data_IF_683689267218
#
_entry.id   IF_683689267218
#
_cell.length_a   1.000
_cell.length_b   1.000
_cell.length_c   1.000
_cell.angle_alpha   90.00
_cell.angle_beta   90.00
_cell.angle_gamma   90.00
#
_symmetry.space_group_name_H-M   'P 1'
#
loop_
_entity.id
_entity.type
_entity.pdbx_description
1 polymer ?
#
# COMPACT_ATOMS: atom_id res chain seq x y z
N UNK A 1 14.95 7.46 84.63
CA UNK A 1 16.28 7.76 84.34
C UNK A 1 17.00 6.33 85.19
N UNK A 2 17.81 5.70 84.19
CA UNK A 2 18.21 4.14 84.04
C UNK A 2 17.76 3.34 84.01
N UNK A 3 17.65 3.00 82.97
CA UNK A 3 18.38 1.80 81.99
C UNK A 3 19.47 1.17 82.65
N UNK A 4 19.62 0.26 81.73
CA UNK A 4 20.48 -1.27 81.99
C UNK A 4 20.40 -2.26 82.56
N UNK A 5 20.56 -3.43 82.58
CA UNK A 5 20.83 -4.14 81.87
C UNK A 5 20.29 -5.67 81.58
N UNK A 6 20.30 -6.07 80.61
CA UNK A 6 20.76 -7.48 80.41
C UNK A 6 20.03 -8.86 80.89
N UNK A 7 19.21 -9.44 79.94
CA UNK A 7 19.76 -10.84 79.66
C UNK A 7 19.24 -11.33 78.67
N UNK A 8 20.15 -11.82 77.64
CA UNK A 8 20.19 -12.55 76.40
C UNK A 8 19.80 -14.67 76.44
N UNK A 9 18.84 -14.69 75.85
CA UNK A 9 18.77 -16.32 75.40
C UNK A 9 18.20 -16.38 74.82
N UNK A 10 18.83 -16.62 73.08
CA UNK A 10 18.63 -17.45 71.93
C UNK A 10 17.49 -18.51 72.49
N UNK A 11 17.42 -18.64 71.19
CA UNK A 11 16.29 -19.80 70.14
C UNK A 11 15.31 -18.93 68.96
N UNK A 12 16.96 -19.17 67.98
CA UNK A 12 16.30 -19.27 66.46
C UNK A 12 16.04 -21.03 66.53
N UNK A 13 15.28 -21.71 65.24
CA UNK A 13 14.29 -20.87 64.41
C UNK A 13 13.59 -22.38 64.20
N UNK A 14 12.15 -21.34 63.58
CA UNK A 14 11.08 -22.21 62.77
C UNK A 14 9.94 -22.20 63.36
N UNK A 15 9.18 -22.65 62.34
CA UNK A 15 7.28 -22.80 62.73
C UNK A 15 6.95 -21.43 62.79
N UNK A 16 5.96 -21.17 61.60
CA UNK A 16 4.90 -20.47 61.46
C UNK A 16 4.73 -19.85 60.15
N UNK A 17 4.97 -19.99 59.04
CA UNK A 17 4.97 -19.50 57.79
C UNK A 17 3.22 -19.46 56.99
N UNK A 18 2.74 -20.02 58.13
CA UNK A 18 1.05 -20.14 57.90
C UNK A 18 0.28 -19.14 58.47
N UNK A 19 0.58 -17.64 58.91
CA UNK A 19 -0.46 -16.44 59.01
C UNK A 19 -0.16 -15.72 58.15
N UNK A 20 -0.23 -15.54 57.27
CA UNK A 20 0.45 -14.99 55.76
C UNK A 20 -0.33 -15.58 54.64
N UNK A 21 -1.62 -16.94 54.82
CA UNK A 21 -1.94 -17.08 53.66
C UNK A 21 -3.54 -16.60 54.04
N UNK A 22 -3.71 -15.43 54.69
CA UNK A 22 -5.35 -14.70 55.03
C UNK A 22 -5.29 -13.87 54.50
N UNK A 23 -4.40 -12.91 54.27
CA UNK A 23 -3.89 -11.96 53.44
C UNK A 23 -4.43 -11.66 51.83
N UNK A 24 -4.58 -13.54 51.48
CA UNK A 24 -4.16 -13.42 49.64
C UNK A 24 -5.15 -14.39 49.40
N UNK A 25 -6.50 -14.23 50.15
CA UNK A 25 -7.83 -14.86 49.78
C UNK A 25 -8.40 -13.56 49.50
N UNK A 26 -8.31 -12.34 49.73
CA UNK A 26 -8.88 -10.79 49.83
C UNK A 26 -8.59 -10.10 48.86
N UNK A 27 -7.61 -10.82 48.18
CA UNK A 27 -7.14 -9.71 46.91
C UNK A 27 -7.58 -10.73 45.69
N UNK A 28 -8.27 -12.23 45.80
CA UNK A 28 -8.51 -13.08 44.14
C UNK A 28 -9.93 -12.01 43.77
N UNK A 29 -10.75 -11.04 44.93
CA UNK A 29 -12.34 -10.71 44.42
C UNK A 29 -12.00 -9.63 44.27
N UNK A 30 -11.28 -8.79 43.46
CA UNK A 30 -11.45 -7.39 42.58
C UNK A 30 -12.24 -7.93 41.52
N UNK A 31 -13.33 -7.06 41.84
CA UNK A 31 -14.55 -7.50 40.40
C UNK A 31 -13.70 -6.71 39.11
N UNK A 32 -13.64 -7.68 38.28
CA UNK A 32 -13.59 -7.55 37.24
C UNK A 32 -15.18 -6.84 37.00
N UNK A 33 -15.77 -6.19 37.21
CA UNK A 33 -16.53 -5.52 36.71
C UNK A 33 -16.57 -5.22 34.90
N UNK A 34 -17.12 -6.42 34.51
CA UNK A 34 -17.66 -6.34 32.44
C UNK A 34 -17.07 -5.02 32.03
N UNK A 35 -17.07 -4.12 32.13
CA UNK A 35 -16.67 -2.80 31.20
C UNK A 35 -17.01 -3.22 29.57
N UNK A 36 -18.48 -2.99 29.19
CA UNK A 36 -18.94 -2.78 28.31
C UNK A 36 -18.44 -4.05 27.32
N UNK A 37 -18.94 -4.66 26.95
CA UNK A 37 -19.27 -5.40 25.82
C UNK A 37 -18.87 -5.03 24.52
N UNK A 38 -17.49 -5.15 23.89
CA UNK A 38 -17.22 -4.34 22.35
C UNK A 38 -18.32 -4.53 21.90
N UNK A 39 -19.54 -4.18 21.32
CA UNK A 39 -20.61 -4.33 20.46
C UNK A 39 -19.86 -4.05 19.27
N UNK A 40 -19.34 -5.17 18.93
CA UNK A 40 -19.18 -4.32 17.24
C UNK A 40 -20.71 -3.89 16.33
N UNK A 41 -20.25 -2.47 15.94
CA UNK A 41 -21.30 -1.71 15.42
C UNK A 41 -22.17 -2.63 14.20
N UNK A 42 -22.98 -2.87 14.42
CA UNK A 42 -24.50 -3.47 13.54
C UNK A 42 -24.08 -2.96 12.22
N UNK A 43 -23.83 -4.11 11.13
CA UNK A 43 -23.37 -3.58 9.44
C UNK A 43 -24.27 -2.82 9.07
N UNK A 44 -24.68 -1.34 8.83
CA UNK A 44 -25.70 -0.70 7.97
C UNK A 44 -26.05 -1.44 6.94
N UNK A 45 -27.50 -1.38 7.18
CA UNK A 45 -28.55 -1.80 6.12
C UNK A 45 -27.99 -0.96 4.88
N UNK A 46 -28.28 -1.61 3.84
CA UNK A 46 -28.24 -1.27 2.33
C UNK A 46 -29.13 0.01 1.84
N UNK A 47 -28.99 0.72 2.90
CA UNK A 47 -29.84 2.54 3.32
C UNK A 47 -29.38 3.34 3.89
N UNK A 48 -28.52 3.14 5.25
CA UNK A 48 -28.04 4.11 5.60
C UNK A 48 -26.88 4.05 5.05
N UNK A 49 -26.05 3.70 3.95
CA UNK A 49 -24.88 3.94 3.40
C UNK A 49 -25.02 5.50 2.69
N UNK A 50 -25.72 6.18 2.99
CA UNK A 50 -26.07 7.78 2.06
C UNK A 50 -25.83 8.43 3.20
N UNK A 51 -25.89 8.52 4.53
CA UNK A 51 -25.68 9.48 5.52
C UNK A 51 -24.57 9.19 6.09
N UNK A 52 -23.20 8.49 5.69
CA UNK A 52 -22.20 8.46 6.67
C UNK A 52 -21.46 9.91 6.10
N UNK A 53 -21.09 10.50 5.38
CA UNK A 53 -20.80 11.60 4.94
C UNK A 53 -20.99 13.08 6.14
N UNK A 54 -22.50 12.98 6.66
CA UNK A 54 -22.67 13.65 8.06
C UNK A 54 -22.75 13.62 8.84
N UNK A 55 -22.09 12.09 9.63
CA UNK A 55 -21.42 11.68 10.64
C UNK A 55 -19.77 11.82 10.67
N UNK A 56 -19.09 12.68 9.66
CA UNK A 56 -17.83 12.43 9.51
C UNK A 56 -17.01 13.73 10.00
N UNK A 57 -16.02 13.12 11.34
CA UNK A 57 -15.66 14.59 11.99
C UNK A 57 -15.05 15.02 11.76
N UNK A 58 -14.04 15.10 10.17
CA UNK A 58 -13.50 15.92 9.45
C UNK A 58 -14.41 17.64 8.86
N UNK A 59 -16.09 17.58 9.43
CA UNK A 59 -16.47 18.59 9.08
C UNK A 59 -16.39 19.75 9.58
N UNK A 60 -16.47 19.11 11.17
CA UNK A 60 -15.85 20.10 11.98
C UNK A 60 -14.41 21.01 11.99
N UNK A 61 -13.61 20.94 10.99
CA UNK A 61 -12.00 21.34 10.98
C UNK A 61 -11.98 21.88 9.74
N UNK A 62 -10.75 22.96 9.66
CA UNK A 62 -10.84 23.25 8.38
C UNK A 62 -10.25 22.15 7.02
N UNK A 63 -10.91 22.03 5.83
CA UNK A 63 -11.21 21.38 5.02
C UNK A 63 -9.33 21.85 4.16
N UNK A 64 -8.72 22.54 4.18
CA UNK A 64 -6.88 22.84 4.00
C UNK A 64 -6.64 22.07 4.61
N UNK A 65 -6.71 21.44 5.76
CA UNK A 65 -6.09 20.29 6.42
C UNK A 65 -5.56 19.42 6.06
N UNK A 66 -6.93 18.54 5.03
CA UNK A 66 -6.95 17.92 4.01
C UNK A 66 -5.96 17.46 2.90
N UNK A 67 -5.88 19.04 2.39
CA UNK A 67 -4.88 19.04 1.41
C UNK A 67 -3.59 19.58 1.10
N UNK A 68 -2.34 18.69 1.97
CA UNK A 68 -1.42 19.65 2.27
C UNK A 68 -0.77 20.33 1.15
N UNK A 69 -0.24 21.85 1.55
CA UNK A 69 0.94 22.36 0.47
C UNK A 69 2.08 22.10 -0.10
N UNK A 70 2.57 21.83 1.51
CA UNK A 70 4.19 21.37 1.17
C UNK A 70 4.41 20.01 0.00
N UNK A 71 4.94 19.81 -0.46
CA UNK A 71 4.98 18.95 -1.75
C UNK A 71 6.08 17.41 -1.42
N UNK A 72 7.07 17.59 -0.28
CA UNK A 72 7.60 16.70 0.14
C UNK A 72 8.66 17.12 1.69
N UNK A 73 9.10 16.71 2.18
CA UNK A 73 10.17 16.41 3.61
C UNK A 73 9.04 16.16 4.82
N UNK A 74 9.83 16.91 5.81
CA UNK A 74 9.35 17.07 7.21
C UNK A 74 7.81 17.94 7.07
N UNK A 75 7.86 19.22 6.35
CA UNK A 75 6.51 19.92 6.53
C UNK A 75 5.53 18.95 5.76
N UNK A 76 5.26 18.34 5.00
CA UNK A 76 4.41 17.31 4.28
C UNK A 76 3.76 16.32 5.27
N UNK A 77 4.84 15.80 6.10
CA UNK A 77 4.68 14.96 6.95
C UNK A 77 4.09 14.84 8.05
N UNK A 78 4.67 16.72 8.81
CA UNK A 78 3.76 17.13 9.89
C UNK A 78 2.70 17.79 9.22
N UNK A 79 2.34 18.30 8.19
CA UNK A 79 1.10 17.97 7.81
C UNK A 79 -0.14 17.04 7.41
N UNK A 80 0.32 15.83 6.61
CA UNK A 80 0.03 14.80 6.89
C UNK A 80 -0.65 14.05 8.35
N UNK A 81 0.55 13.84 9.03
CA UNK A 81 0.23 14.04 10.50
C UNK A 81 -0.96 14.33 11.37
N UNK A 82 -0.96 16.18 10.92
CA UNK A 82 -2.05 16.53 11.95
C UNK A 82 -3.68 15.98 10.88
N UNK A 83 -3.97 15.91 9.37
CA UNK A 83 -4.62 15.50 9.12
C UNK A 83 -4.97 14.18 9.38
N UNK A 84 -4.07 13.14 9.45
CA UNK A 84 -4.39 12.18 9.75
C UNK A 84 -4.66 11.41 11.00
N UNK A 85 -4.25 12.83 12.16
CA UNK A 85 -5.09 12.79 13.08
C UNK A 85 -6.32 12.61 13.34
N UNK A 86 -6.95 14.03 13.27
CA UNK A 86 -8.33 14.01 13.02
C UNK A 86 -9.20 12.48 12.14
N UNK A 87 -8.62 12.10 10.85
CA UNK A 87 -8.89 10.76 10.64
C UNK A 87 -8.99 9.07 11.68
N UNK A 88 -8.22 9.45 12.27
CA UNK A 88 -8.07 8.25 13.25
C UNK A 88 -9.29 8.36 14.19
N UNK A 89 -9.93 9.43 15.22
CA UNK A 89 -11.02 9.63 15.63
C UNK A 89 -12.31 9.49 14.78
N UNK A 90 -12.20 9.57 13.67
CA UNK A 90 -13.47 9.49 12.74
C UNK A 90 -14.35 8.09 13.05
N UNK A 91 -16.06 8.43 13.22
CA UNK A 91 -16.64 7.17 13.68
C UNK A 91 -16.98 6.24 12.02
N UNK A 92 -16.50 6.80 10.92
CA UNK A 92 -17.35 6.87 9.86
C UNK A 92 -15.90 6.63 9.13
N UNK A 93 -15.23 6.11 9.25
CA UNK A 93 -13.83 5.92 8.86
C UNK A 93 -13.53 4.90 7.58
N UNK A 94 -14.23 3.76 8.53
CA UNK A 94 -14.27 2.60 7.27
C UNK A 94 -14.72 3.17 6.42
N UNK A 95 -16.27 3.41 5.66
CA UNK A 95 -16.98 3.86 4.84
C UNK A 95 -16.36 4.64 4.18
N UNK A 96 -15.74 6.43 4.63
CA UNK A 96 -14.80 6.61 4.05
C UNK A 96 -14.03 6.50 3.32
N UNK A 97 -13.20 5.34 3.77
CA UNK A 97 -11.72 4.92 2.95
C UNK A 97 -12.35 4.13 1.86
N UNK A 98 -13.41 3.25 1.82
CA UNK A 98 -14.01 2.51 0.78
C UNK A 98 -14.75 3.76 -0.12
N UNK A 99 -15.42 4.80 0.19
CA UNK A 99 -15.38 5.82 -0.46
C UNK A 99 -14.05 6.70 -1.46
N UNK A 100 -13.32 7.03 -0.68
CA UNK A 100 -12.37 7.58 -0.94
C UNK A 100 -11.08 6.78 -2.01
N UNK A 101 -11.34 5.66 -1.67
CA UNK A 101 -10.40 4.95 -2.98
C UNK A 101 -10.78 4.92 -4.24
N UNK A 102 -12.26 5.06 -4.36
CA UNK A 102 -12.75 5.18 -5.81
C UNK A 102 -13.28 6.90 -6.41
N UNK A 103 -13.37 7.50 -5.34
CA UNK A 103 -14.00 8.53 -5.69
C UNK A 103 -13.08 10.07 -5.69
N UNK A 104 -11.99 9.22 -4.45
CA UNK A 104 -11.68 10.60 -4.14
C UNK A 104 -9.70 10.65 -4.81
N UNK A 105 -9.77 11.32 -5.21
CA UNK A 105 -7.94 10.83 -5.74
C UNK A 105 -6.83 11.89 -5.06
N UNK A 106 -7.07 12.61 -5.37
CA UNK A 106 -6.38 14.09 -3.89
C UNK A 106 -6.29 14.01 -2.83
N UNK A 107 -5.53 14.68 -1.84
CA UNK A 107 -5.47 14.66 -0.75
C UNK A 107 -5.49 13.65 0.01
N UNK A 108 -6.26 13.64 1.55
CA UNK A 108 -6.14 13.11 2.78
C UNK A 108 -7.30 12.20 2.84
N UNK A 109 -8.07 11.08 2.66
CA UNK A 109 -9.08 10.91 2.98
C UNK A 109 -9.08 9.51 3.25
N UNK A 110 -10.28 9.01 4.41
CA UNK A 110 -9.94 7.57 4.68
C UNK A 110 -9.03 7.35 5.12
N UNK A 111 -8.91 8.23 6.29
CA UNK A 111 -7.14 7.93 7.30
C UNK A 111 -6.10 7.48 6.49
N UNK A 112 -5.86 7.63 5.46
CA UNK A 112 -4.79 7.42 4.21
C UNK A 112 -4.05 8.62 2.99
N UNK A 113 -3.29 9.06 3.24
CA UNK A 113 -2.42 9.64 2.44
C UNK A 113 -2.74 9.59 0.71
N UNK A 114 -2.56 10.39 -0.34
CA UNK A 114 -2.95 10.08 -1.65
C UNK A 114 -2.02 9.19 -2.51
N UNK A 115 -0.48 9.40 -1.42
CA UNK A 115 0.10 8.08 -2.17
C UNK A 115 0.10 6.44 -1.60
N UNK A 116 -0.63 6.76 -0.47
CA UNK A 116 -1.33 5.31 0.22
C UNK A 116 -1.91 4.82 -0.85
N UNK A 117 -3.50 5.40 -1.06
CA UNK A 117 -4.56 5.31 -1.66
C UNK A 117 -3.74 4.81 -3.28
N UNK A 118 -2.91 5.28 -3.57
CA UNK A 118 -2.50 5.41 -5.40
C UNK A 118 -1.63 3.70 -5.31
N UNK A 119 -0.80 3.89 -3.70
CA UNK A 119 -0.08 2.30 -3.54
C UNK A 119 -1.53 1.24 -3.60
N UNK A 120 -2.40 1.90 -2.78
CA UNK A 120 -3.73 0.57 -2.66
C UNK A 120 -4.02 0.13 -4.13
N UNK A 121 -4.45 0.97 -4.68
CA UNK A 121 -4.85 1.11 -6.04
C UNK A 121 -4.16 0.03 -7.19
N UNK A 122 -2.97 0.43 -7.20
CA UNK A 122 -1.83 -0.85 -7.92
C UNK A 122 -2.31 -2.05 -7.33
N UNK A 123 -1.97 -2.44 -6.14
CA UNK A 123 -1.30 -3.50 -4.92
C UNK A 123 -2.70 -4.52 -5.25
N UNK A 124 -3.88 -3.61 -5.25
CA UNK A 124 -5.12 -4.44 -5.38
C UNK A 124 -4.85 -5.40 -7.08
N UNK A 125 -4.59 -7.24 -6.60
CA UNK A 125 -4.75 -7.46 -7.86
C UNK A 125 -6.00 -7.86 -8.82
N UNK A 126 -6.19 -7.32 -9.59
CA UNK A 126 -7.16 -7.54 -10.40
C UNK A 126 -8.00 -8.87 -10.32
N UNK A 127 -9.45 -9.05 -9.35
CA UNK A 127 -9.34 -10.10 -8.96
C UNK A 127 -9.54 -11.32 -10.09
N UNK A 128 -8.86 -12.66 -9.52
CA UNK A 128 -8.67 -13.79 -10.16
C UNK A 128 -10.44 -14.36 -10.25
N UNK A 129 -11.67 -13.42 -10.42
CA UNK A 129 -12.59 -13.86 -11.56
C UNK A 129 -13.03 -14.02 -12.32
N UNK A 130 -11.53 -13.59 -13.48
CA UNK A 130 -11.90 -14.40 -15.46
C UNK A 130 -10.34 -14.93 -15.53
N UNK A 131 -10.09 -15.48 -14.53
CA UNK A 131 -9.30 -16.67 -14.59
C UNK A 131 -9.71 -18.23 -14.98
N UNK A 132 -10.47 -18.57 -14.51
CA UNK A 132 -11.68 -19.91 -15.04
C UNK A 132 -11.93 -19.88 -16.23
N UNK A 133 -12.22 -18.47 -17.16
CA UNK A 133 -12.69 -18.08 -18.52
C UNK A 133 -11.73 -17.61 -19.41
N UNK A 134 -10.77 -18.51 -20.02
CA UNK A 134 -9.51 -18.20 -20.96
C UNK A 134 -8.44 -17.40 -20.55
N UNK A 135 -7.37 -18.44 -19.96
CA UNK A 135 -6.29 -18.37 -20.54
C UNK A 135 -5.92 -18.21 -21.85
N UNK A 136 -6.20 -16.80 -22.23
CA UNK A 136 -6.02 -16.80 -23.89
C UNK A 136 -4.60 -16.93 -23.50
N UNK A 137 -3.44 -17.70 -23.87
CA UNK A 137 -2.43 -17.13 -24.26
C UNK A 137 -2.07 -16.04 -24.86
N UNK A 138 -1.95 -14.77 -24.85
CA UNK A 138 -1.28 -13.88 -25.91
C UNK A 138 -1.02 -14.11 -27.07
N UNK A 139 -1.67 -14.15 -28.25
CA UNK A 139 -1.01 -14.53 -29.51
C UNK A 139 -0.27 -13.41 -29.58
N UNK A 140 1.06 -13.82 -30.85
CA UNK A 140 1.99 -12.67 -31.02
C UNK A 140 1.14 -11.05 -31.27
N UNK A 141 1.37 -10.40 -30.84
CA UNK A 141 0.77 -9.17 -30.99
C UNK A 141 1.72 -8.45 -32.32
N UNK A 142 0.78 -8.40 -33.50
CA UNK A 142 1.22 -8.24 -34.68
C UNK A 142 2.47 -7.14 -35.08
N UNK A 143 2.84 -6.43 -33.50
CA UNK A 143 4.35 -5.25 -34.05
C UNK A 143 5.08 -5.92 -32.58
N UNK A 144 4.84 -7.40 -31.90
CA UNK A 144 5.93 -8.00 -30.89
C UNK A 144 6.49 -8.84 -31.54
N UNK A 145 6.43 -9.40 -33.10
CA UNK A 145 7.47 -10.48 -33.28
C UNK A 145 7.73 -9.98 -34.27
N UNK A 146 8.67 -8.67 -34.49
CA UNK A 146 9.13 -8.14 -35.61
C UNK A 146 10.72 -9.24 -35.71
N UNK A 147 10.88 -9.72 -34.84
CA UNK A 147 12.43 -10.59 -35.14
C UNK A 147 12.64 -11.28 -36.08
N UNK A 148 12.09 -12.02 -37.20
CA UNK A 148 11.83 -12.86 -38.39
C UNK A 148 11.92 -11.15 -39.41
N UNK A 149 11.46 -10.11 -39.32
CA UNK A 149 11.24 -9.02 -40.28
C UNK A 149 12.89 -8.22 -40.21
N UNK A 150 13.52 -8.21 -38.82
CA UNK A 150 14.45 -7.84 -38.84
C UNK A 150 15.97 -9.22 -39.14
N UNK A 151 15.87 -10.17 -38.91
CA UNK A 151 16.47 -10.95 -39.82
C UNK A 151 16.44 -11.32 -40.93
N UNK A 152 15.25 -10.76 -41.44
CA UNK A 152 15.33 -11.07 -43.68
C UNK A 152 15.97 -9.85 -43.78
N UNK A 153 15.96 -8.75 -43.21
CA UNK A 153 16.45 -7.35 -43.52
C UNK A 153 18.07 -7.59 -43.35
N UNK A 154 18.75 -7.92 -41.88
CA UNK A 154 20.19 -8.33 -41.87
C UNK A 154 20.79 -9.34 -43.29
N UNK A 155 19.78 -10.06 -43.22
CA UNK A 155 20.27 -11.24 -44.21
C UNK A 155 20.25 -10.54 -45.94
N UNK A 156 19.67 -9.70 -46.50
CA UNK A 156 19.39 -9.22 -47.58
C UNK A 156 20.17 -7.87 -47.77
N UNK A 157 21.14 -7.09 -46.42
CA UNK A 157 22.07 -6.11 -46.37
C UNK A 157 23.40 -7.27 -46.73
N UNK A 158 23.44 -8.11 -45.85
CA UNK A 158 24.79 -8.87 -46.17
C UNK A 158 24.97 -9.32 -47.37
N UNK A 159 23.79 -9.86 -48.43
CA UNK A 159 23.85 -10.04 -49.81
C UNK A 159 24.03 -8.99 -50.23
N UNK A 160 24.08 -7.88 -50.26
CA UNK A 160 24.25 -6.27 -50.66
C UNK A 160 22.75 -6.19 -51.50
N UNK A 161 22.05 -6.35 -51.08
CA UNK A 161 20.58 -5.74 -51.94
C UNK A 161 20.59 -4.58 -51.63
N UNK A 162 19.54 -3.49 -52.35
CA UNK A 162 19.68 -2.26 -52.11
C UNK A 162 18.87 -1.80 -51.24
N UNK A 163 18.99 -0.76 -50.11
CA UNK A 163 18.42 -0.36 -49.19
C UNK A 163 16.70 -0.29 -49.42
N UNK A 164 16.52 0.46 -50.96
CA UNK A 164 15.27 0.80 -50.53
C UNK A 164 14.19 -0.40 -51.29
N UNK A 165 15.14 -1.06 -52.17
CA UNK A 165 14.24 -2.05 -52.23
C UNK A 165 14.12 -3.48 -50.89
N UNK A 166 15.00 -3.96 -50.31
CA UNK A 166 14.71 -4.43 -48.79
C UNK A 166 13.62 -3.53 -47.84
N UNK A 167 13.43 -2.24 -47.94
CA UNK A 167 12.57 -1.32 -47.14
C UNK A 167 11.00 -2.08 -48.03
N UNK A 168 11.08 -1.61 -49.28
CA UNK A 168 9.86 -2.02 -49.73
C UNK A 168 8.69 -3.63 -49.77
N UNK A 169 10.17 -4.31 -49.69
CA UNK A 169 9.96 -5.83 -49.60
C UNK A 169 9.50 -6.14 -48.28
N UNK A 170 9.84 -5.90 -47.15
CA UNK A 170 9.64 -5.96 -45.44
C UNK A 170 8.67 -5.13 -44.81
N UNK A 171 8.03 -4.29 -46.09
CA UNK A 171 7.18 -3.61 -45.32
C UNK A 171 7.65 -2.32 -44.28
N UNK A 172 8.54 -2.34 -44.19
CA UNK A 172 9.52 -1.11 -43.43
C UNK A 172 10.43 0.37 -43.95
N UNK A 173 10.20 1.31 -43.33
CA UNK A 173 11.10 2.47 -43.86
C UNK A 173 12.15 2.13 -44.42
N UNK A 174 13.20 2.80 -45.09
CA UNK A 174 14.43 3.42 -45.61
C UNK A 174 15.03 3.51 -44.37
N UNK A 175 14.75 4.35 -43.40
CA UNK A 175 15.60 4.79 -42.26
C UNK A 175 15.43 3.46 -41.52
N UNK A 176 14.89 2.89 -41.25
CA UNK A 176 14.52 1.55 -40.76
C UNK A 176 16.23 0.04 -41.26
N UNK A 177 16.35 0.41 -42.39
CA UNK A 177 17.15 -0.56 -43.10
C UNK A 177 18.57 -0.19 -42.79
N UNK A 178 18.55 1.71 -42.98
CA UNK A 178 19.80 2.15 -42.82
C UNK A 178 20.22 2.11 -41.11
N UNK A 179 19.62 1.82 -40.52
CA UNK A 179 19.96 1.83 -39.00
C UNK A 179 20.11 0.33 -38.91
N UNK A 180 19.87 -0.82 -39.67
CA UNK A 180 20.80 -2.17 -39.69
C UNK A 180 21.77 -1.81 -40.39
N UNK A 181 21.77 -1.27 -41.24
CA UNK A 181 23.20 -1.84 -41.91
C UNK A 181 24.02 -0.78 -41.41
N UNK A 182 23.85 0.28 -40.59
CA UNK A 182 24.93 1.00 -39.60
C UNK A 182 25.51 0.22 -38.26
N UNK A 183 24.18 -0.86 -38.18
CA UNK A 183 24.79 -1.56 -36.96
C UNK A 183 25.43 -2.74 -37.49
N UNK A 184 25.58 -3.34 -38.77
CA UNK A 184 26.32 -4.27 -39.49
C UNK A 184 27.61 -3.45 -39.98
N UNK A 185 27.67 -2.34 -39.92
CA UNK A 185 29.05 -1.64 -40.41
C UNK A 185 29.06 -1.76 -42.10
N UNK A 186 27.90 -1.76 -43.10
CA UNK A 186 27.59 -1.73 -44.06
C UNK A 186 27.39 -0.52 -44.84
N UNK A 187 28.16 -0.27 -45.54
CA UNK A 187 28.99 1.18 -46.27
C UNK A 187 27.70 1.40 -46.54
N UNK A 188 26.96 2.59 -47.24
CA UNK A 188 25.65 2.77 -48.60
C UNK A 188 26.66 2.59 -49.68
N UNK A 189 26.24 1.65 -50.41
CA UNK A 189 26.47 1.03 -51.81
C UNK A 189 26.51 2.15 -53.01
N UNK A 190 27.46 2.89 -53.32
CA UNK A 190 27.60 4.05 -54.13
C UNK A 190 26.96 3.64 -55.61
N UNK A 191 25.96 4.47 -55.41
CA UNK A 191 24.59 3.46 -56.66
C UNK A 191 25.95 4.06 -57.91
N UNK A 192 25.74 3.15 -59.08
CA UNK A 192 26.29 3.06 -60.82
C UNK A 192 24.80 4.32 -60.73
#
# INVERSE_FOLDING_TARGET
>A
MNEQQQTQEMGRPGDGILAEHDRRAALTNQHMEVGEVFTVDPVPARGEELDWPARAACRDVEPDLFFPTPTHGAALAAAERRALAVCRVCPVLAACRAWANVEQPHGIAGGLTEDERRRARRATPRRPGRAERSAVVPGPSPRADRAPVIAAGHTALTAGADRGDIARTLGVTRRTVDRWAAALAIPAGGGR
#
